data_IF_540063032736
#
_entry.id   IF_540063032736
#
_cell.length_a   1.000
_cell.length_b   1.000
_cell.length_c   1.000
_cell.angle_alpha   90.00
_cell.angle_beta   90.00
_cell.angle_gamma   90.00
#
_symmetry.space_group_name_H-M   'P 1'
#
loop_
_entity.id
_entity.type
_entity.pdbx_description
1 polymer ?
#
# COMPACT_ATOMS: atom_id res chain seq x y z
N UNK A 1 11.54 -1.53 -13.95
CA UNK A 1 11.19 -1.93 -15.57
C UNK A 1 13.19 -1.91 -16.42
N UNK A 2 13.87 -1.12 -16.02
CA UNK A 2 15.09 -1.58 -16.87
C UNK A 2 15.45 -2.82 -16.24
N UNK A 3 15.85 -2.91 -15.42
CA UNK A 3 16.23 -4.16 -14.50
C UNK A 3 15.24 -5.55 -15.36
N UNK A 4 14.25 -5.47 -15.01
CA UNK A 4 13.19 -6.61 -15.68
C UNK A 4 13.29 -6.51 -16.77
N UNK A 5 13.72 -5.82 -17.43
CA UNK A 5 13.73 -6.02 -19.33
C UNK A 5 15.12 -6.53 -19.49
N UNK A 6 15.88 -6.92 -18.91
CA UNK A 6 17.28 -7.66 -18.82
C UNK A 6 17.05 -9.02 -18.08
N UNK A 7 16.37 -8.68 -17.29
CA UNK A 7 15.87 -10.15 -16.31
C UNK A 7 15.02 -11.19 -17.25
N UNK A 8 14.08 -10.46 -17.56
CA UNK A 8 13.24 -10.86 -18.16
C UNK A 8 13.12 -10.96 -20.17
N UNK A 9 14.48 -11.07 -20.61
CA UNK A 9 14.81 -10.78 -21.87
C UNK A 9 13.70 -11.20 -22.97
N UNK A 10 12.94 -11.63 -22.85
CA UNK A 10 11.44 -12.06 -23.54
C UNK A 10 10.55 -10.88 -23.41
N UNK A 11 10.60 -10.68 -22.15
CA UNK A 11 9.61 -9.26 -22.05
C UNK A 11 10.20 -8.17 -22.60
N UNK A 12 8.71 -7.38 -23.02
CA UNK A 12 9.11 -5.89 -23.77
C UNK A 12 8.34 -5.22 -22.18
N UNK A 13 8.63 -3.81 -22.29
CA UNK A 13 8.44 -2.70 -21.53
C UNK A 13 8.56 -1.40 -22.26
N UNK A 14 7.31 -1.14 -22.09
CA UNK A 14 6.87 0.43 -23.33
C UNK A 14 6.55 1.12 -22.09
N UNK A 15 7.01 2.46 -21.70
CA UNK A 15 7.00 3.59 -20.99
C UNK A 15 6.37 4.51 -21.88
N UNK A 16 5.30 5.23 -21.76
CA UNK A 16 4.50 5.89 -22.83
C UNK A 16 4.03 6.97 -21.67
N UNK A 17 4.43 8.04 -22.39
CA UNK A 17 3.98 9.52 -21.30
C UNK A 17 2.94 9.96 -22.25
N UNK A 18 1.45 9.82 -21.59
CA UNK A 18 0.04 10.51 -22.04
C UNK A 18 0.03 11.69 -21.56
N UNK A 19 0.75 12.90 -22.36
CA UNK A 19 0.69 14.24 -22.32
C UNK A 19 -0.80 14.67 -22.96
N UNK A 20 -0.96 14.13 -24.15
CA UNK A 20 -1.96 14.38 -25.56
C UNK A 20 -1.36 15.61 -25.67
N UNK A 21 -0.95 16.56 -25.97
CA UNK A 21 0.27 17.37 -26.87
C UNK A 21 1.13 17.27 -27.27
N UNK A 22 1.38 18.24 -27.99
CA UNK A 22 3.34 18.19 -28.69
C UNK A 22 4.32 18.34 -27.68
N UNK A 23 4.06 18.49 -26.46
CA UNK A 23 5.49 18.42 -25.40
C UNK A 23 5.59 17.12 -25.12
N UNK A 24 4.36 16.15 -25.45
CA UNK A 24 4.68 14.73 -25.08
C UNK A 24 6.03 14.10 -25.54
N UNK A 25 6.70 14.42 -26.43
CA UNK A 25 7.87 14.07 -27.24
C UNK A 25 8.68 14.50 -26.49
N UNK A 26 9.15 15.67 -26.07
CA UNK A 26 10.29 16.31 -25.33
C UNK A 26 10.20 15.89 -23.81
N UNK A 27 8.94 15.64 -23.10
CA UNK A 27 9.06 14.80 -21.78
C UNK A 27 9.57 13.14 -22.15
N UNK A 28 9.07 12.76 -22.99
CA UNK A 28 9.07 11.18 -22.98
C UNK A 28 10.77 11.14 -23.11
N UNK A 29 11.53 11.84 -24.10
CA UNK A 29 12.92 12.03 -24.45
C UNK A 29 13.79 12.49 -22.93
N UNK A 30 13.42 13.20 -22.78
CA UNK A 30 14.20 13.53 -21.12
C UNK A 30 13.45 12.74 -20.21
N UNK A 31 12.65 12.47 -19.84
CA UNK A 31 12.17 11.05 -19.03
C UNK A 31 13.21 9.60 -18.96
N UNK A 32 13.47 8.97 -20.64
CA UNK A 32 14.43 8.36 -20.96
C UNK A 32 15.46 8.13 -20.31
N UNK A 33 15.91 9.63 -20.68
CA UNK A 33 17.68 10.31 -20.33
C UNK A 33 17.81 9.97 -19.07
N UNK A 34 16.90 10.68 -18.01
CA UNK A 34 17.00 10.91 -16.64
C UNK A 34 16.95 9.26 -16.12
N UNK A 35 15.98 8.42 -16.70
CA UNK A 35 15.55 7.34 -15.67
C UNK A 35 16.35 6.39 -16.78
N UNK A 36 17.77 6.63 -17.43
CA UNK A 36 18.79 5.75 -17.93
C UNK A 36 17.90 4.48 -18.55
N UNK A 37 16.80 4.75 -19.03
CA UNK A 37 16.06 3.76 -20.06
C UNK A 37 16.79 3.27 -20.94
N UNK A 38 17.25 1.72 -21.03
CA UNK A 38 18.10 1.48 -22.23
C UNK A 38 17.74 0.00 -22.95
N UNK A 39 16.59 -0.48 -21.85
CA UNK A 39 16.09 -1.70 -22.53
C UNK A 39 14.44 -1.63 -22.45
N UNK A 40 14.28 -0.57 -22.38
CA UNK A 40 12.20 -0.54 -22.48
C UNK A 40 12.56 1.25 -23.92
N UNK A 41 11.34 0.73 -24.40
CA UNK A 41 10.82 1.81 -25.42
C UNK A 41 10.07 2.37 -24.52
N UNK A 42 10.42 4.05 -25.32
CA UNK A 42 10.40 5.22 -24.33
C UNK A 42 8.49 5.89 -25.78
N UNK A 43 7.72 5.87 -25.30
CA UNK A 43 6.80 6.23 -26.33
C UNK A 43 5.99 7.70 -25.74
N UNK A 44 5.05 8.58 -26.85
CA UNK A 44 4.59 9.42 -26.09
C UNK A 44 3.28 9.46 -27.06
N UNK A 45 2.29 9.78 -26.58
CA UNK A 45 0.62 10.80 -26.91
C UNK A 45 0.96 11.90 -27.09
N UNK A 46 0.79 12.44 -28.00
CA UNK A 46 0.73 14.07 -28.65
C UNK A 46 -0.35 14.14 -29.40
N UNK A 47 -1.83 13.52 -28.72
CA UNK A 47 -3.24 14.16 -29.78
C UNK A 47 -3.92 13.50 -28.35
N UNK A 48 -4.53 14.55 -27.91
CA UNK A 48 -5.53 14.34 -26.47
C UNK A 48 -6.74 13.34 -27.34
N UNK A 49 -6.77 13.19 -28.60
CA UNK A 49 -8.21 12.15 -28.82
C UNK A 49 -7.53 10.96 -29.07
N UNK A 50 -6.46 11.12 -29.08
CA UNK A 50 -5.61 9.36 -28.80
C UNK A 50 -5.23 8.95 -26.81
N UNK A 51 -5.75 9.65 -26.23
CA UNK A 51 -5.30 9.36 -24.82
C UNK A 51 -6.44 8.07 -24.73
N UNK A 52 -5.47 7.06 -23.76
CA UNK A 52 -6.67 5.87 -23.10
C UNK A 52 -7.74 6.40 -22.40
N UNK A 53 -8.79 6.08 -22.36
CA UNK A 53 -9.76 5.98 -21.81
C UNK A 53 -10.17 5.20 -19.95
N UNK A 54 -9.14 4.53 -19.77
CA UNK A 54 -8.89 4.50 -18.49
C UNK A 54 -7.82 4.87 -18.06
N UNK A 55 -7.22 6.40 -18.17
CA UNK A 55 -6.20 7.30 -17.48
C UNK A 55 -4.57 7.12 -17.59
N UNK A 56 -4.17 7.76 -17.01
CA UNK A 56 -2.68 7.95 -16.28
C UNK A 56 -2.50 6.64 -15.47
N UNK A 57 -1.48 5.58 -15.51
CA UNK A 57 -0.96 4.63 -14.32
C UNK A 57 -0.37 5.47 -13.41
N UNK A 58 1.18 5.57 -14.23
CA UNK A 58 2.09 5.86 -13.70
C UNK A 58 2.33 4.76 -11.99
N UNK A 59 2.58 5.93 -10.83
CA UNK A 59 2.86 4.77 -9.46
C UNK A 59 1.38 4.10 -9.36
N UNK A 60 0.32 4.04 -9.97
CA UNK A 60 -0.91 3.27 -9.88
C UNK A 60 -0.77 1.57 -10.87
N UNK A 61 0.14 1.39 -11.35
CA UNK A 61 0.98 0.24 -11.94
C UNK A 61 0.56 -0.10 -13.45
N UNK A 62 0.61 -1.67 -13.49
CA UNK A 62 1.23 -1.31 -15.55
C UNK A 62 0.49 -2.47 -15.74
N UNK A 63 -0.23 -1.96 -17.08
CA UNK A 63 -0.90 -2.90 -17.89
C UNK A 63 -0.28 -4.18 -18.51
N UNK A 64 -0.67 -5.45 -18.71
CA UNK A 64 0.04 -6.63 -18.72
C UNK A 64 -0.62 -7.11 -19.92
N UNK A 65 -0.01 -7.65 -21.06
CA UNK A 65 -0.21 -8.24 -22.07
C UNK A 65 0.55 -9.58 -22.23
N UNK A 66 -0.05 -10.60 -22.87
CA UNK A 66 0.59 -12.00 -23.06
C UNK A 66 1.33 -11.74 -24.60
N UNK A 67 1.72 -12.84 -25.03
CA UNK A 67 2.85 -12.65 -26.30
C UNK A 67 1.93 -12.80 -27.42
N UNK A 68 0.43 -12.80 -27.52
CA UNK A 68 -0.42 -12.61 -28.45
C UNK A 68 -1.16 -11.22 -28.47
N UNK A 69 -0.66 -10.71 -27.96
CA UNK A 69 -0.93 -9.26 -27.13
C UNK A 69 -2.23 -9.14 -26.72
N UNK A 70 -3.08 -9.94 -26.43
CA UNK A 70 -3.97 -10.03 -25.16
C UNK A 70 -3.97 -9.76 -24.02
N UNK A 71 -4.66 -8.46 -23.50
CA UNK A 71 -4.44 -8.00 -22.35
C UNK A 71 -4.84 -8.60 -21.13
N UNK A 72 -3.82 -9.22 -20.12
CA UNK A 72 -3.88 -10.11 -18.94
C UNK A 72 -4.21 -9.30 -18.09
N UNK A 73 -3.98 -8.11 -17.64
CA UNK A 73 -3.81 -7.31 -16.52
C UNK A 73 -4.37 -5.90 -16.93
N UNK A 74 -5.02 -5.28 -16.73
CA UNK A 74 -5.38 -4.08 -16.96
C UNK A 74 -4.85 -2.91 -16.16
N UNK A 75 -4.83 -3.69 -15.05
CA UNK A 75 -4.01 -2.50 -13.68
C UNK A 75 -3.59 -3.50 -12.61
N UNK A 76 -2.15 -3.71 -12.73
CA UNK A 76 -1.29 -4.37 -11.66
C UNK A 76 -1.34 -3.43 -10.19
N UNK A 77 -1.02 -4.09 -9.02
CA UNK A 77 -1.17 -3.11 -7.41
C UNK A 77 0.09 -2.05 -7.53
N UNK A 78 -0.60 -0.75 -7.30
CA UNK A 78 -0.24 0.52 -7.08
C UNK A 78 0.77 0.22 -6.03
N UNK A 79 1.92 1.08 -6.86
CA UNK A 79 3.47 1.38 -6.04
C UNK A 79 3.16 1.63 -4.69
N UNK A 80 2.33 3.14 -4.78
CA UNK A 80 1.70 3.64 -3.89
C UNK A 80 1.10 3.60 -2.42
N UNK A 81 0.23 2.26 -2.79
CA UNK A 81 -0.75 1.24 -1.83
C UNK A 81 0.33 0.25 -1.01
N UNK A 82 0.64 -0.53 -2.13
CA UNK A 82 1.93 -1.66 -1.40
C UNK A 82 2.94 -1.53 -1.69
N UNK A 83 3.60 -0.78 -1.53
CA UNK A 83 5.38 -0.56 -2.03
C UNK A 83 6.01 -1.59 -3.06
N UNK A 84 6.93 -2.88 -2.32
CA UNK A 84 7.48 -3.29 -2.68
C UNK A 84 6.38 -4.68 -3.72
N UNK A 85 5.44 -5.00 -2.57
CA UNK A 85 5.01 -6.12 -3.28
C UNK A 85 4.42 -5.58 -4.54
N UNK A 86 4.36 -4.55 -4.96
CA UNK A 86 3.48 -3.83 -6.56
C UNK A 86 4.33 -4.47 -7.29
N UNK A 87 5.81 -4.65 -7.19
CA UNK A 87 6.99 -5.13 -8.06
C UNK A 87 6.73 -6.63 -8.06
N UNK A 88 6.66 -7.05 -6.37
CA UNK A 88 6.24 -8.79 -6.90
C UNK A 88 4.95 -9.08 -7.40
N UNK A 89 4.26 -8.24 -7.65
CA UNK A 89 2.79 -8.71 -8.54
C UNK A 89 3.61 -8.74 -9.79
N UNK A 90 3.96 -7.62 -10.51
CA UNK A 90 4.25 -7.45 -11.80
C UNK A 90 5.67 -8.98 -11.70
N UNK A 91 6.80 -9.39 -11.02
CA UNK A 91 7.08 -10.07 -11.52
C UNK A 91 6.58 -11.68 -11.73
N UNK A 92 5.73 -11.63 -11.14
CA UNK A 92 5.05 -13.07 -10.65
C UNK A 92 4.40 -13.72 -11.98
N UNK A 93 3.47 -11.75 -12.12
CA UNK A 93 2.81 -12.05 -13.80
C UNK A 93 4.31 -12.52 -14.98
N UNK A 94 4.76 -11.73 -14.75
CA UNK A 94 6.34 -11.99 -15.93
C UNK A 94 6.50 -13.24 -15.94
N UNK A 95 6.99 -13.79 -14.44
CA UNK A 95 7.99 -14.89 -14.54
C UNK A 95 6.82 -16.27 -15.50
N UNK A 96 5.54 -16.04 -14.88
CA UNK A 96 4.24 -16.91 -15.59
C UNK A 96 4.47 -16.75 -17.60
N UNK A 97 4.16 -15.60 -17.83
CA UNK A 97 4.15 -15.77 -18.93
C UNK A 97 5.24 -15.93 -19.90
N UNK A 98 6.53 -15.68 -19.15
CA UNK A 98 7.77 -16.22 -19.68
C UNK A 98 8.63 -17.59 -19.99
N UNK A 99 7.14 -17.88 -18.76
CA UNK A 99 7.59 -20.02 -18.98
C UNK A 99 6.46 -19.85 -19.27
N UNK A 100 5.87 -19.31 -20.02
CA UNK A 100 4.39 -19.71 -20.92
C UNK A 100 3.32 -20.46 -19.82
N UNK A 101 3.39 -20.25 -18.52
CA UNK A 101 2.23 -20.85 -17.52
C UNK A 101 1.34 -19.83 -17.92
N UNK A 102 -0.04 -20.52 -16.89
CA UNK A 102 -1.01 -19.29 -16.30
C UNK A 102 -0.78 -18.71 -15.73
N UNK A 103 -1.01 -17.35 -16.04
CA UNK A 103 -0.85 -16.36 -14.68
C UNK A 103 -1.47 -16.57 -13.42
N UNK A 104 -0.67 -16.58 -12.55
CA UNK A 104 -1.79 -16.68 -11.16
C UNK A 104 -2.62 -15.99 -11.08
N UNK A 105 -4.02 -16.77 -10.38
CA UNK A 105 -5.12 -16.30 -10.07
C UNK A 105 -5.12 -15.12 -8.85
N UNK A 106 -4.17 -15.25 -7.90
CA UNK A 106 -3.84 -14.21 -7.03
C UNK A 106 -2.39 -14.06 -7.12
N UNK A 107 -1.84 -12.82 -7.35
CA UNK A 107 -0.71 -12.21 -7.15
C UNK A 107 -0.38 -11.58 -5.89
N UNK A 108 0.75 -11.44 -5.46
CA UNK A 108 1.38 -10.60 -4.49
C UNK A 108 1.02 -9.38 -4.50
N UNK A 109 0.68 -8.37 -3.48
CA UNK A 109 0.23 -6.74 -3.58
C UNK A 109 -1.46 -6.96 -3.85
N UNK A 110 -2.27 -7.75 -4.56
CA UNK A 110 -3.06 -8.25 -4.04
C UNK A 110 -4.33 -7.70 -2.70
N UNK A 111 -5.57 -7.02 -2.90
CA UNK A 111 -6.28 -6.82 -1.74
C UNK A 111 -6.93 -8.16 -1.39
N UNK A 112 -7.41 -8.69 -0.36
CA UNK A 112 -8.22 -9.98 -0.48
C UNK A 112 -8.96 -9.76 0.96
N UNK A 113 -10.34 -10.61 0.61
CA UNK A 113 -10.91 -10.86 1.70
C UNK A 113 -10.97 -11.95 2.31
N UNK A 114 -11.38 -13.09 3.41
CA UNK A 114 -11.23 -14.34 3.87
C UNK A 114 -12.78 -14.20 3.73
N UNK A 115 -12.81 -15.59 3.38
CA UNK A 115 -14.55 -16.03 3.29
C UNK A 115 -14.61 -17.90 3.29
N UNK A 116 -15.68 -18.34 3.94
CA UNK A 116 -15.64 -19.95 3.70
C UNK A 116 -14.55 -20.54 4.83
N UNK A 117 -14.03 -20.38 5.35
CA UNK A 117 -12.90 -20.88 6.88
C UNK A 117 -13.86 -21.48 7.76
N UNK A 118 -13.81 -22.76 7.13
CA UNK A 118 -14.58 -23.45 8.09
C UNK A 118 -14.45 -24.13 9.63
N UNK A 119 -12.98 -24.10 9.76
CA UNK A 119 -12.69 -24.14 11.48
C UNK A 119 -13.25 -22.77 12.41
N UNK A 120 -13.58 -23.69 13.53
CA UNK A 120 -14.38 -22.80 14.45
C UNK A 120 -13.53 -21.59 15.02
N UNK A 121 -12.05 -21.90 15.32
CA UNK A 121 -11.32 -20.37 15.31
C UNK A 121 -11.06 -19.58 14.22
N UNK A 122 -11.17 -19.77 12.81
CA UNK A 122 -11.00 -19.15 11.82
C UNK A 122 -12.59 -18.59 10.68
N UNK A 123 -13.39 -19.02 11.36
CA UNK A 123 -15.08 -18.55 11.22
C UNK A 123 -14.52 -16.87 11.35
N UNK A 124 -14.14 -16.52 12.60
CA UNK A 124 -14.51 -15.23 13.18
C UNK A 124 -12.94 -14.63 12.04
N UNK A 125 -12.57 -15.03 11.51
CA UNK A 125 -11.99 -14.53 10.58
C UNK A 125 -12.62 -13.96 9.17
N UNK A 126 -13.51 -14.78 8.61
CA UNK A 126 -13.90 -14.43 7.54
C UNK A 126 -14.88 -12.88 7.53
N UNK A 127 -15.17 -12.45 6.42
CA UNK A 127 -14.66 -10.93 6.21
C UNK A 127 -13.90 -9.96 6.47
N UNK A 128 -12.39 -10.65 6.78
CA UNK A 128 -11.89 -9.60 7.29
C UNK A 128 -10.51 -9.31 5.93
N UNK A 129 -10.16 -8.31 5.80
CA UNK A 129 -9.63 -7.78 4.36
C UNK A 129 -7.92 -8.07 4.85
N UNK A 130 -7.14 -8.24 3.93
CA UNK A 130 -5.96 -7.94 4.18
C UNK A 130 -5.11 -8.47 2.64
N UNK A 131 -3.86 -7.99 2.74
CA UNK A 131 -2.94 -8.10 1.53
C UNK A 131 -2.35 -9.55 1.14
N UNK A 132 -2.02 -9.84 -0.04
CA UNK A 132 -1.51 -11.21 -0.56
C UNK A 132 0.05 -10.92 -0.16
N UNK A 133 0.79 -11.40 0.58
CA UNK A 133 2.34 -11.46 0.82
C UNK A 133 3.41 -12.48 0.11
N UNK A 134 2.61 -12.91 -0.35
CA UNK A 134 3.14 -14.17 -1.23
C UNK A 134 2.54 -15.62 -1.32
N UNK A 135 3.09 -16.56 -1.84
CA UNK A 135 2.48 -17.94 -1.86
C UNK A 135 3.65 -19.56 -1.25
N UNK A 136 3.29 -19.77 -0.35
CA UNK A 136 3.81 -21.22 -0.05
C UNK A 136 3.21 -22.14 -0.37
N UNK A 137 3.48 -23.76 -1.03
CA UNK A 137 2.97 -24.64 -1.78
C UNK A 137 1.53 -24.09 -2.65
N UNK A 138 0.34 -24.60 -2.47
CA UNK A 138 -0.41 -24.07 -2.40
C UNK A 138 -1.40 -23.27 -1.73
N UNK A 139 -0.91 -22.22 -0.72
CA UNK A 139 -1.57 -21.59 -0.28
C UNK A 139 -0.97 -20.14 -0.34
N UNK A 140 -2.11 -19.25 -0.31
CA UNK A 140 -1.67 -18.01 -0.15
C UNK A 140 -1.45 -17.25 1.09
N UNK A 141 0.23 -17.17 0.88
CA UNK A 141 0.49 -16.02 2.71
C UNK A 141 -0.20 -14.70 2.57
N UNK A 142 -1.40 -14.40 3.55
CA UNK A 142 -2.46 -13.09 3.51
C UNK A 142 -2.16 -12.38 4.92
N UNK A 143 -1.43 -11.16 4.64
CA UNK A 143 -1.07 -10.31 6.09
C UNK A 143 -2.54 -9.55 5.57
N UNK A 144 -2.84 -9.47 7.58
CA UNK A 144 -3.87 -8.78 8.08
C UNK A 144 -3.92 -7.80 8.61
N UNK A 145 -4.69 -6.49 8.26
CA UNK A 145 -4.54 -4.99 8.70
C UNK A 145 -4.40 -4.92 10.72
N UNK A 146 -4.80 -6.69 11.18
CA UNK A 146 -3.84 -6.59 12.25
C UNK A 146 -2.76 -6.83 12.68
N UNK A 147 -1.46 -6.92 11.79
CA UNK A 147 -0.42 -7.27 11.25
C UNK A 147 -0.53 -8.91 11.37
N UNK A 148 -1.43 -9.51 11.74
CA UNK A 148 -1.20 -11.13 11.76
C UNK A 148 -1.02 -11.78 10.13
N UNK A 149 0.03 -13.17 10.24
CA UNK A 149 0.00 -13.84 8.56
C UNK A 149 -0.52 -14.82 8.88
N UNK A 150 -1.12 -15.05 7.68
CA UNK A 150 -2.19 -16.39 7.83
C UNK A 150 -1.66 -17.33 6.33
N UNK A 151 -2.12 -18.48 6.12
CA UNK A 151 -1.30 -19.24 5.22
C UNK A 151 -2.84 -20.47 4.47
N UNK A 152 -3.74 -19.40 3.70
CA UNK A 152 -5.20 -19.55 2.95
C UNK A 152 -5.06 -20.71 1.88
N UNK A 153 -6.05 -21.30 1.61
CA UNK A 153 -6.23 -21.69 0.27
C UNK A 153 -6.70 -20.66 -0.42
N UNK A 154 -6.85 -20.78 -2.25
CA UNK A 154 -6.81 -19.69 -2.94
C UNK A 154 -9.09 -19.73 -2.73
N UNK A 155 -9.52 -20.87 -2.86
CA UNK A 155 -10.50 -20.79 -2.50
C UNK A 155 -11.85 -20.43 -1.58
N UNK A 156 -10.64 -19.53 -0.50
CA UNK A 156 -11.38 -19.14 0.91
C UNK A 156 -10.88 -17.59 0.67
N UNK A 157 -10.13 -17.13 -0.84
CA UNK A 157 -10.08 -15.61 -0.52
C UNK A 157 -10.49 -14.99 -1.96
N UNK A 158 -11.74 -14.19 -1.44
CA UNK A 158 -12.10 -13.21 -2.66
C UNK A 158 -11.25 -11.75 -2.85
N UNK A 159 -10.78 -11.81 -4.12
CA UNK A 159 -10.07 -10.36 -4.45
C UNK A 159 -11.17 -9.58 -3.76
N UNK A 160 -10.58 -8.38 -4.07
CA UNK A 160 -11.08 -6.43 -3.59
C UNK A 160 -10.90 -5.95 -5.25
N UNK A 161 -11.64 -5.26 -5.61
CA UNK A 161 -10.80 -4.06 -6.77
C UNK A 161 -10.94 -4.54 -7.88
N UNK A 162 -11.34 -5.75 -8.39
CA UNK A 162 -11.35 -6.73 -9.69
C UNK A 162 -12.63 -6.42 -9.90
N UNK A 163 -13.72 -5.45 -9.94
CA UNK A 163 -14.88 -4.72 -10.37
C UNK A 163 -14.54 -4.43 -11.69
N UNK A 164 -13.43 -4.79 -12.89
CA UNK A 164 -13.70 -4.95 -14.09
C UNK A 164 -14.99 -5.54 -14.75
N UNK A 165 -16.03 -4.54 -14.74
CA UNK A 165 -17.58 -4.31 -15.56
C UNK A 165 -17.83 -5.55 -15.87
N UNK A 166 -18.04 -6.39 -15.31
CA UNK A 166 -19.02 -7.55 -16.10
C UNK A 166 -20.57 -7.19 -15.40
N UNK A 167 -20.75 -5.90 -16.54
CA UNK A 167 -21.96 -6.02 -16.83
C UNK A 167 -22.72 -7.18 -16.99
N UNK A 168 -23.47 -7.39 -16.29
CA UNK A 168 -24.40 -8.83 -16.53
C UNK A 168 -25.62 -8.57 -16.98
N UNK A 169 -25.19 -8.57 -18.53
CA UNK A 169 -26.45 -8.94 -19.40
C UNK A 169 -27.54 -9.57 -18.76
N UNK A 170 -28.24 -9.19 -17.88
CA UNK A 170 -29.73 -9.63 -17.75
C UNK A 170 -30.32 -9.15 -18.51
N UNK A 171 -30.71 -9.90 -19.88
CA UNK A 171 -31.61 -9.51 -20.44
C UNK A 171 -32.79 -10.44 -19.88
N UNK A 172 -34.22 -10.15 -19.92
CA UNK A 172 -35.77 -11.06 -19.64
C UNK A 172 -35.74 -11.66 -17.97
N UNK A 173 -36.94 -11.20 -17.86
CA UNK A 173 -37.96 -10.85 -18.21
C UNK A 173 -39.41 -10.50 -17.04
N UNK A 174 -40.34 -9.86 -17.34
CA UNK A 174 -41.66 -9.87 -16.51
C UNK A 174 -41.81 -8.57 -15.62
N UNK A 175 -42.74 -8.09 -16.58
CA UNK A 175 -44.47 -6.94 -16.31
C UNK A 175 -44.76 -7.66 -14.93
N UNK A 176 -45.54 -6.22 -13.95
CA UNK A 176 -46.65 -6.10 -13.42
C UNK A 176 -47.13 -7.63 -12.82
N UNK A 177 -47.22 -7.29 -11.59
CA UNK A 177 -48.86 -6.88 -10.80
C UNK A 177 -48.76 -6.96 -8.90
N UNK A 178 -49.64 -6.27 -8.52
CA UNK A 178 -49.39 -6.20 -7.05
C UNK A 178 -50.65 -7.47 -6.42
N UNK A 179 -49.91 -7.60 -4.95
CA UNK A 179 -51.31 -8.32 -4.31
C UNK A 179 -50.65 -8.02 -2.89
N UNK A 180 -50.29 -7.33 -2.04
CA UNK A 180 -51.68 -6.64 -0.64
C UNK A 180 -52.03 -8.18 -0.42
N UNK A 181 -51.17 -8.84 0.78
CA UNK A 181 -51.60 -9.58 2.07
C UNK A 181 -50.52 -9.74 2.99
N UNK A 182 -51.19 -8.91 4.47
CA UNK A 182 -51.92 -9.09 5.26
C UNK A 182 -51.64 -10.00 6.56
N UNK A 183 -50.85 -9.61 7.69
CA UNK A 183 -51.38 -10.45 8.87
C UNK A 183 -50.81 -11.85 8.81
N UNK A 184 -49.93 -12.75 9.85
CA UNK A 184 -49.74 -14.28 10.14
C UNK A 184 -48.58 -14.00 11.12
N UNK A 185 -48.95 -14.07 12.44
CA UNK A 185 -48.85 -14.48 13.95
C UNK A 185 -48.87 -15.83 14.09
N UNK A 186 -47.36 -16.80 14.36
CA UNK A 186 -47.31 -17.74 15.07
C UNK A 186 -46.13 -18.53 14.95
N UNK A 187 -45.21 -18.72 15.79
CA UNK A 187 -45.54 -19.08 17.14
C UNK A 187 -43.99 -20.13 17.83
N UNK A 188 -43.73 -19.98 18.57
CA UNK A 188 -43.11 -21.13 19.52
C UNK A 188 -41.21 -21.10 19.96
N UNK A 189 -40.79 -20.54 20.79
CA UNK A 189 -39.57 -21.20 21.49
C UNK A 189 -39.27 -22.21 21.85
N UNK A 190 -38.17 -22.90 21.71
CA UNK A 190 -38.14 -24.07 23.13
C UNK A 190 -36.85 -23.91 23.61
N UNK A 191 -37.54 -24.30 25.27
CA UNK A 191 -37.01 -24.26 26.60
C UNK A 191 -35.65 -25.19 26.59
N UNK A 192 -34.58 -24.72 26.99
CA UNK A 192 -33.64 -25.47 27.71
C UNK A 192 -33.34 -27.21 27.78
N UNK A 193 -31.93 -27.38 27.43
CA UNK A 193 -31.79 -28.54 28.52
C UNK A 193 -30.19 -28.38 28.96
N UNK A 194 -30.24 -27.85 30.01
CA UNK A 194 -28.73 -27.73 30.93
C UNK A 194 -28.05 -29.35 30.77
N UNK A 195 -27.15 -29.59 30.55
CA UNK A 195 -26.03 -30.94 30.57
C UNK A 195 -25.04 -30.75 32.12
N UNK A 196 -25.07 -30.80 33.18
CA UNK A 196 -24.07 -30.84 33.86
C UNK A 196 -22.89 -31.59 33.02
N UNK A 197 -21.36 -31.41 33.71
CA UNK A 197 -20.70 -32.39 33.47
C UNK A 197 -20.13 -32.26 35.17
N UNK A 198 -20.77 -33.24 35.48
CA UNK A 198 -20.14 -33.93 37.15
C UNK A 198 -19.27 -34.99 36.71
N UNK A 199 -17.91 -34.63 37.26
CA UNK A 199 -17.09 -35.90 36.83
C UNK A 199 -16.16 -36.16 35.80
N UNK A 200 -14.72 -36.39 36.10
CA UNK A 200 -14.23 -36.98 35.15
C UNK A 200 -12.73 -36.36 34.62
N UNK A 201 -11.61 -36.26 35.30
CA UNK A 201 -10.20 -35.43 34.91
C UNK A 201 -9.95 -35.48 33.54
N UNK A 202 -10.06 -34.53 32.61
CA UNK A 202 -9.56 -34.69 31.80
C UNK A 202 -7.84 -33.73 31.85
N UNK A 203 -6.79 -35.04 32.41
CA UNK A 203 -5.41 -34.41 32.49
C UNK A 203 -4.87 -34.03 31.16
N UNK A 204 -4.61 -32.59 30.89
CA UNK A 204 -4.20 -32.12 30.09
C UNK A 204 -2.22 -31.93 30.85
N UNK A 205 -1.46 -32.53 30.74
CA UNK A 205 -0.36 -32.18 30.59
C UNK A 205 0.48 -30.46 30.80
N UNK A 206 1.06 -30.35 32.03
CA UNK A 206 1.45 -28.76 31.76
C UNK A 206 2.23 -28.50 30.82
N UNK A 207 1.78 -27.80 30.14
CA UNK A 207 2.12 -27.19 28.53
C UNK A 207 3.68 -26.37 29.43
N UNK A 208 4.80 -26.69 29.68
CA UNK A 208 6.42 -26.02 30.02
C UNK A 208 6.14 -24.66 28.43
N UNK A 209 5.42 -23.52 28.62
CA UNK A 209 5.65 -22.50 28.14
C UNK A 209 6.51 -21.13 28.35
N UNK A 210 7.66 -22.15 28.22
CA UNK A 210 8.95 -21.11 28.29
C UNK A 210 10.15 -21.63 27.28
N UNK A 211 9.75 -20.45 25.70
CA UNK A 211 9.90 -19.73 25.17
C UNK A 211 9.52 -19.46 24.15
N UNK A 212 8.79 -18.62 23.95
CA UNK A 212 8.26 -17.63 23.04
C UNK A 212 9.78 -16.89 22.85
N UNK A 213 10.10 -16.74 21.81
CA UNK A 213 11.56 -16.14 21.06
C UNK A 213 10.64 -14.17 21.37
N UNK A 214 11.39 -13.56 22.35
CA UNK A 214 10.66 -12.12 22.64
C UNK A 214 11.37 -11.20 21.56
N UNK A 215 10.14 -10.85 20.72
CA UNK A 215 10.27 -9.73 19.35
C UNK A 215 11.46 -8.24 19.58
N UNK A 216 12.22 -8.86 21.14
CA UNK A 216 13.27 -7.96 20.93
C UNK A 216 14.83 -7.74 20.56
N UNK A 217 14.79 -9.45 19.99
CA UNK A 217 15.87 -9.74 19.46
C UNK A 217 16.72 -9.63 17.94
N UNK A 218 15.72 -9.47 16.65
CA UNK A 218 16.22 -9.03 15.82
C UNK A 218 16.66 -7.84 15.65
N UNK A 219 18.10 -7.55 15.18
CA UNK A 219 18.65 -6.69 14.61
C UNK A 219 18.71 -5.36 14.37
N UNK A 220 17.86 -4.81 14.57
CA UNK A 220 17.44 -3.49 13.75
C UNK A 220 17.96 -2.73 13.30
N UNK A 221 18.55 -2.52 11.92
CA UNK A 221 18.64 -1.33 10.93
C UNK A 221 18.32 0.07 11.65
N UNK A 222 19.49 0.58 11.86
CA UNK A 222 19.43 1.97 12.19
C UNK A 222 19.42 3.01 10.70
N UNK A 223 19.09 4.32 10.83
CA UNK A 223 18.76 5.04 9.26
C UNK A 223 19.80 5.87 9.86
N UNK A 224 20.71 5.58 8.30
CA UNK A 224 21.71 6.53 7.77
C UNK A 224 21.87 8.06 7.83
N UNK A 225 20.55 8.45 7.85
CA UNK A 225 19.81 10.05 6.87
C UNK A 225 19.41 9.91 6.16
N UNK A 226 18.46 10.65 5.46
CA UNK A 226 17.83 11.09 4.14
C UNK A 226 18.53 11.80 3.43
N UNK A 227 17.78 12.03 2.17
CA UNK A 227 18.70 13.33 0.76
C UNK A 227 18.63 14.26 1.28
N UNK A 228 20.04 14.76 1.41
CA UNK A 228 19.82 16.64 1.29
C UNK A 228 18.97 16.96 0.44
N UNK A 229 18.03 17.77 0.88
CA UNK A 229 16.90 19.00 0.31
C UNK A 229 17.97 20.16 -0.25
N UNK A 230 19.33 20.43 0.14
CA UNK A 230 19.91 22.09 -0.61
C UNK A 230 19.79 22.77 0.51
N UNK A 231 18.84 22.93 1.45
CA UNK A 231 18.35 23.88 2.35
C UNK A 231 19.02 23.57 3.95
N UNK A 232 20.19 24.59 4.20
CA UNK A 232 20.54 23.84 5.97
C UNK A 232 20.05 23.79 6.64
N UNK A 233 18.82 24.30 6.70
CA UNK A 233 17.96 24.29 7.55
C UNK A 233 17.06 23.11 8.20
N UNK A 234 16.75 23.01 6.41
CA UNK A 234 15.99 21.67 6.70
C UNK A 234 16.75 20.45 6.71
N UNK A 235 17.87 20.26 6.37
CA UNK A 235 18.82 19.38 6.02
C UNK A 235 19.32 18.89 7.72
N UNK A 236 18.89 19.76 8.47
CA UNK A 236 19.61 19.81 9.85
C UNK A 236 17.72 19.28 10.41
N UNK A 237 17.13 19.88 10.92
CA UNK A 237 15.90 19.45 10.84
C UNK A 237 15.27 17.67 10.92
N UNK A 238 15.89 17.45 9.32
CA UNK A 238 16.44 15.97 9.20
C UNK A 238 17.32 15.08 9.85
N UNK A 239 18.20 15.37 10.07
CA UNK A 239 19.54 14.59 11.05
C UNK A 239 18.25 15.02 12.25
N UNK A 240 18.01 16.01 12.96
CA UNK A 240 16.74 15.39 14.53
C UNK A 240 15.90 14.33 14.10
N UNK A 241 15.00 14.65 12.94
CA UNK A 241 13.92 13.77 12.73
C UNK A 241 14.86 11.43 12.42
N UNK A 242 15.79 11.98 11.55
CA UNK A 242 16.53 10.70 11.70
C UNK A 242 17.21 10.51 13.10
N UNK A 243 17.31 11.05 13.81
CA UNK A 243 17.80 10.89 15.61
C UNK A 243 16.97 10.10 16.14
N UNK A 244 15.85 11.17 16.27
CA UNK A 244 14.41 10.63 17.37
C UNK A 244 13.53 9.08 16.50
N UNK A 245 13.78 9.03 15.04
CA UNK A 245 13.97 7.81 14.94
C UNK A 245 14.65 6.40 15.31
N UNK A 246 15.57 6.85 14.96
CA UNK A 246 16.56 6.00 15.81
C UNK A 246 16.79 5.27 17.49
N UNK A 247 16.32 6.22 17.97
CA UNK A 247 15.79 6.32 19.06
C UNK A 247 14.24 5.33 19.15
N UNK A 248 13.37 5.64 18.83
CA UNK A 248 12.32 4.98 18.36
C UNK A 248 12.37 3.39 18.27
N UNK A 249 13.12 3.07 17.39
CA UNK A 249 13.77 1.56 16.76
C UNK A 249 14.13 1.10 17.70
N UNK A 250 15.04 1.56 18.33
CA UNK A 250 15.99 0.83 19.72
C UNK A 250 14.82 0.82 21.22
N UNK A 251 14.18 1.84 21.44
CA UNK A 251 13.55 1.98 22.10
C UNK A 251 12.42 1.40 22.78
N UNK A 252 11.25 2.02 21.47
CA UNK A 252 9.99 1.74 21.24
C UNK A 252 9.08 1.78 22.42
N UNK A 253 9.24 2.75 23.09
CA UNK A 253 8.87 3.61 24.44
C UNK A 253 7.99 4.56 23.94
N UNK A 254 7.14 5.00 24.63
CA UNK A 254 5.99 5.85 24.70
C UNK A 254 7.05 7.30 24.49
N UNK A 255 7.94 7.63 25.52
CA UNK A 255 8.94 8.44 25.19
C UNK A 255 9.78 9.31 23.66
N UNK A 256 10.07 7.89 23.40
CA UNK A 256 10.91 7.98 21.90
C UNK A 256 10.03 8.14 20.99
N UNK A 257 8.38 8.02 21.08
CA UNK A 257 7.40 8.08 20.03
C UNK A 257 7.18 9.68 20.42
N UNK A 258 6.96 9.95 21.17
CA UNK A 258 6.72 11.37 22.01
C UNK A 258 7.91 12.59 20.84
N UNK A 259 8.78 11.80 21.41
CA UNK A 259 10.26 12.86 20.89
C UNK A 259 10.06 12.56 18.97
N UNK A 260 9.44 11.34 18.50
CA UNK A 260 9.45 11.54 16.69
C UNK A 260 8.33 12.66 16.40
N UNK A 261 7.04 12.35 17.31
CA UNK A 261 5.94 12.93 17.45
C UNK A 261 6.07 14.56 17.12
N UNK A 262 6.89 15.36 18.15
CA UNK A 262 7.17 16.72 18.73
C UNK A 262 8.41 16.67 17.39
N UNK A 263 8.76 16.04 16.68
CA UNK A 263 9.95 16.33 15.90
C UNK A 263 9.23 16.62 14.20
N UNK A 264 8.87 15.97 13.94
CA UNK A 264 7.76 16.04 13.07
C UNK A 264 7.19 16.75 13.14
N UNK A 265 6.22 17.26 14.45
CA UNK A 265 5.34 18.42 14.12
C UNK A 265 6.12 20.26 13.92
N UNK A 266 7.19 19.81 14.91
CA UNK A 266 8.13 21.23 14.23
C UNK A 266 8.94 21.41 12.96
N UNK A 267 9.38 20.17 12.37
CA UNK A 267 9.79 20.38 11.17
C UNK A 267 8.79 20.82 10.24
N UNK A 268 7.57 19.98 10.20
CA UNK A 268 6.70 19.88 9.02
C UNK A 268 6.01 21.85 9.25
N UNK A 269 6.10 22.28 10.48
CA UNK A 269 5.57 23.38 10.62
C UNK A 269 6.15 24.56 10.16
N UNK A 270 7.48 24.43 10.08
CA UNK A 270 8.91 25.17 10.04
C UNK A 270 8.78 25.18 8.11
N UNK A 271 8.71 24.21 7.53
CA UNK A 271 8.26 23.52 5.99
C UNK A 271 7.36 24.08 5.74
N UNK A 272 5.91 23.93 6.36
CA UNK A 272 4.96 24.72 5.71
C UNK A 272 5.00 26.48 5.83
N UNK A 273 5.54 27.18 7.23
CA UNK A 273 5.44 28.62 6.97
C UNK A 273 6.80 28.92 6.15
N UNK A 274 7.82 28.29 5.54
CA UNK A 274 8.69 28.22 4.26
C UNK A 274 7.88 28.34 3.39
N UNK A 275 6.53 27.62 2.66
CA UNK A 275 5.76 27.72 1.82
C UNK A 275 5.04 28.73 1.07
N UNK A 276 4.59 29.40 2.36
CA UNK A 276 3.79 30.51 2.75
C UNK A 276 4.45 31.36 2.50
N UNK A 277 5.60 32.03 2.79
CA UNK A 277 7.06 32.59 2.42
C UNK A 277 7.79 33.08 1.31
N UNK A 278 7.45 32.06 0.96
CA UNK A 278 8.25 31.98 -0.50
C UNK A 278 7.07 31.12 -1.85
N UNK A 279 6.04 31.21 -1.44
CA UNK A 279 5.07 31.02 -2.33
C UNK A 279 5.12 29.67 -3.32
N UNK A 280 5.26 28.73 -2.24
CA UNK A 280 5.42 27.32 -2.75
C UNK A 280 3.80 27.29 -3.64
N UNK A 281 3.33 26.20 -4.25
CA UNK A 281 2.18 26.05 -4.65
C UNK A 281 0.65 27.24 -4.61
N UNK A 282 1.11 28.07 -4.69
CA UNK A 282 0.48 29.48 -4.90
C UNK A 282 -0.39 29.91 -6.20
N UNK A 283 0.34 29.15 -7.33
CA UNK A 283 -1.07 28.80 -8.19
C UNK A 283 -2.41 28.14 -8.30
N UNK A 284 -3.33 28.95 -8.13
CA UNK A 284 -4.51 28.30 -7.30
C UNK A 284 -5.62 27.45 -8.36
N UNK A 285 -4.94 26.81 -9.10
CA UNK A 285 -5.48 25.20 -9.42
C UNK A 285 -5.90 24.23 -8.36
N UNK A 286 -7.23 23.57 -8.97
CA UNK A 286 -7.67 22.34 -8.47
C UNK A 286 -6.53 21.44 -7.16
N UNK A 287 -5.55 21.69 -7.69
CA UNK A 287 -4.14 20.94 -6.78
C UNK A 287 -3.17 21.40 -6.95
N UNK A 288 -2.87 22.36 -5.47
CA UNK A 288 -1.92 22.78 -5.08
C UNK A 288 -1.04 21.60 -4.14
N UNK A 289 0.08 21.98 -4.91
CA UNK A 289 1.39 21.19 -4.28
C UNK A 289 1.37 21.29 -2.79
N UNK A 290 1.15 22.51 -2.26
CA UNK A 290 1.32 22.90 -0.78
C UNK A 290 0.64 22.26 0.03
N UNK A 291 -0.77 22.20 -0.70
CA UNK A 291 -1.88 21.40 -0.10
C UNK A 291 -1.93 20.04 -0.24
N UNK A 292 -1.18 19.56 -1.28
CA UNK A 292 -0.72 18.25 -1.32
C UNK A 292 0.64 17.78 0.19
N UNK A 293 0.93 18.78 0.31
CA UNK A 293 2.37 18.28 1.17
C UNK A 293 1.82 18.61 2.54
N UNK A 294 0.87 19.47 2.58
CA UNK A 294 0.26 19.81 3.95
C UNK A 294 -0.59 18.61 4.49
N UNK A 295 -1.20 17.79 3.56
CA UNK A 295 -2.19 16.87 3.68
C UNK A 295 -0.74 15.45 4.28
N UNK A 296 0.17 14.85 3.84
CA UNK A 296 1.17 14.61 3.32
C UNK A 296 1.61 14.46 5.11
N UNK A 297 1.89 15.50 5.67
CA UNK A 297 2.19 15.97 6.84
C UNK A 297 1.38 15.59 8.01
N UNK A 298 -0.41 15.78 7.58
CA UNK A 298 -1.84 15.53 8.51
C UNK A 298 -1.50 13.65 8.89
N UNK A 299 -1.41 13.03 7.58
CA UNK A 299 -0.84 11.48 6.95
C UNK A 299 -0.16 11.13 7.86
N UNK A 300 1.26 11.62 8.13
CA UNK A 300 2.31 11.23 8.90
C UNK A 300 2.05 11.22 10.28
N UNK A 301 1.42 12.80 10.93
CA UNK A 301 1.38 12.39 11.95
C UNK A 301 0.08 12.05 12.82
N UNK A 302 -0.97 11.71 12.10
CA UNK A 302 -2.08 11.05 12.80
C UNK A 302 -1.91 9.61 13.35
N UNK A 303 -1.11 8.62 12.63
CA UNK A 303 -0.99 7.43 12.89
C UNK A 303 0.29 7.40 14.82
N UNK A 304 0.77 8.52 14.75
CA UNK A 304 1.62 8.88 15.58
C UNK A 304 0.98 9.14 16.82
N UNK A 305 0.21 10.16 16.57
CA UNK A 305 -0.68 10.76 17.59
C UNK A 305 -1.96 9.63 18.60
N UNK A 306 -2.68 8.99 17.30
CA UNK A 306 -3.41 8.13 17.41
C UNK A 306 -2.46 6.79 18.19
N UNK A 307 -1.19 6.58 18.23
CA UNK A 307 -0.48 5.83 18.84
C UNK A 307 -0.28 5.94 20.40
N UNK A 308 0.13 7.56 20.64
CA UNK A 308 0.46 8.01 21.59
C UNK A 308 -1.09 8.38 22.63
N UNK A 309 -2.01 8.27 22.26
CA UNK A 309 -3.61 7.90 23.09
C UNK A 309 -3.88 7.22 23.65
N UNK A 310 -3.32 6.31 23.15
CA UNK A 310 -3.66 4.53 23.37
C UNK A 310 -3.04 4.25 24.95
N UNK A 311 -3.29 3.75 26.40
CA UNK A 311 -2.97 3.29 27.47
C UNK A 311 -3.21 1.61 27.51
N UNK A 312 -1.80 0.62 27.85
CA UNK A 312 -1.04 1.24 27.33
C UNK A 312 -0.44 1.62 26.33
N UNK A 313 0.51 2.43 26.41
CA UNK A 313 1.47 2.44 24.51
C UNK A 313 2.54 1.46 24.14
N UNK A 314 1.90 0.64 23.78
CA UNK A 314 2.89 -0.51 23.00
C UNK A 314 3.09 -0.14 21.93
N UNK A 315 4.33 -0.64 21.40
CA UNK A 315 4.54 -0.20 20.00
C UNK A 315 5.59 -1.17 19.45
N UNK A 316 5.07 -1.26 18.71
CA UNK A 316 5.14 -2.75 17.80
C UNK A 316 6.56 -2.54 16.53
N UNK A 317 7.69 -3.22 16.36
CA UNK A 317 8.75 -3.23 15.83
C UNK A 317 8.47 -2.98 14.19
N UNK A 318 7.56 -3.04 13.64
CA UNK A 318 6.71 -3.21 12.35
C UNK A 318 6.38 -1.44 12.43
N UNK A 319 5.34 -1.59 13.18
CA UNK A 319 5.35 0.44 13.78
C UNK A 319 5.94 1.43 12.92
N UNK A 320 7.09 0.95 14.20
CA UNK A 320 8.50 1.66 14.48
C UNK A 320 9.19 1.96 13.00
N UNK A 321 9.32 0.80 12.38
CA UNK A 321 9.92 0.35 10.54
C UNK A 321 8.79 1.16 9.41
N UNK A 322 7.58 1.10 9.66
CA UNK A 322 6.65 1.86 8.94
C UNK A 322 6.94 3.11 9.16
N UNK A 323 7.18 4.16 10.56
CA UNK A 323 7.54 5.57 10.43
C UNK A 323 8.38 5.87 9.79
N UNK A 324 9.55 5.27 9.78
CA UNK A 324 10.67 5.04 9.32
C UNK A 324 10.95 5.51 8.22
N UNK A 325 9.98 3.99 7.41
CA UNK A 325 9.34 4.25 5.78
C UNK A 325 8.96 5.61 5.33
N UNK A 326 7.82 5.79 5.99
CA UNK A 326 7.23 7.33 5.32
C UNK A 326 7.70 8.21 5.41
N UNK A 327 8.85 8.01 6.10
CA UNK A 327 9.69 9.55 6.85
C UNK A 327 10.67 9.94 5.70
N UNK A 328 11.34 8.57 5.62
CA UNK A 328 12.12 8.75 4.26
C UNK A 328 11.48 8.46 2.91
N UNK A 329 10.34 8.54 3.24
CA UNK A 329 9.79 8.79 1.32
C UNK A 329 9.13 9.64 1.48
N UNK A 330 8.71 10.61 2.32
CA UNK A 330 8.39 11.46 2.34
C UNK A 330 9.64 12.89 2.35
N UNK A 331 10.49 13.06 2.72
CA UNK A 331 11.86 13.67 2.43
C UNK A 331 12.00 12.82 0.89
N UNK A 332 11.80 12.32 0.51
CA UNK A 332 12.60 11.84 -1.09
C UNK A 332 11.28 12.32 -2.58
N UNK A 333 9.94 12.23 -1.74
CA UNK A 333 8.73 12.60 -2.75
C UNK A 333 8.20 13.92 -2.48
N UNK A 334 8.46 14.04 -1.27
CA UNK A 334 7.67 15.95 -0.99
C UNK A 334 8.78 17.03 -1.19
N UNK A 335 9.39 16.44 -0.52
CA UNK A 335 10.82 17.94 0.47
C UNK A 335 11.47 17.91 -1.09
N UNK A 336 11.80 16.95 -1.17
CA UNK A 336 12.89 17.01 -3.08
C UNK A 336 12.36 18.19 -3.92
N UNK A 337 11.07 18.00 -3.62
CA UNK A 337 10.54 18.88 -5.27
C UNK A 337 10.32 20.24 -4.44
N UNK A 338 9.98 20.64 -3.16
CA UNK A 338 10.24 21.58 -2.81
C UNK A 338 11.58 22.60 -2.72
N UNK A 339 12.70 21.53 -2.89
CA UNK A 339 14.19 22.26 -2.46
C UNK A 339 14.46 23.56 -4.36
N UNK A 340 13.80 22.43 -4.95
CA UNK A 340 14.46 22.89 -6.46
C UNK A 340 13.35 24.16 -6.47
N UNK A 341 12.19 24.16 -5.80
CA UNK A 341 11.36 25.44 -5.97
C UNK A 341 12.54 26.64 -5.00
N UNK A 342 13.06 26.79 -3.68
CA UNK A 342 13.73 27.35 -3.00
C UNK A 342 15.38 27.83 -3.82
N UNK A 343 15.58 26.75 -4.35
CA UNK A 343 16.76 27.25 -5.01
C UNK A 343 16.77 27.86 -6.20
N UNK A 344 15.67 27.71 -7.00
CA UNK A 344 14.50 28.79 -8.04
C UNK A 344 14.54 30.19 -7.45
N UNK A 345 14.36 30.27 -6.39
CA UNK A 345 13.58 31.82 -6.04
C UNK A 345 14.69 32.16 -5.20
N UNK A 346 16.13 31.72 -4.87
CA UNK A 346 17.14 32.30 -4.25
C UNK A 346 16.79 32.37 -2.57
N UNK A 347 16.29 31.25 -2.50
CA UNK A 347 15.93 31.38 -0.76
C UNK A 347 16.85 30.63 0.13
N UNK A 348 18.23 30.18 -0.80
CA UNK A 348 19.16 29.73 0.07
C UNK A 348 20.65 30.37 -0.19
#
# INVERSE_FOLDING_TARGET
MNTWAQQYGSARFLCICALGNPEAKSLAVEMGKQMRLSHCVNGYIDNSKSLPSYGQLGCQGFIVFDHTMKVVSLKTSAFMQIRQLAFKHVESMLSALVAGQRVPDICPGEFLQLHSLSSSTAQQLNGQTGVCIGMDGERIMVALQSGKQLKVLPKNLHKLGDDTGKEEDSADCGQDSGSSCTNGACGKAPKRKASSCESGQCGLPPRDNTNVPSERDEPVQLLHGVASVQVGSMDKEHAECVAALNLLLQDRSEASLRAVYDCFAEHFKHEEELFEKHGFGAGGGAFSAAESHKKEHTRLLVPLREMLGRSPCSISASFAQNVVSDFVEHAEQYDSKYSQHMVSVGAL
#
